data_IF_460405722931
#
_entry.id   IF_460405722931
#
_cell.length_a   1.000
_cell.length_b   1.000
_cell.length_c   1.000
_cell.angle_alpha   90.00
_cell.angle_beta   90.00
_cell.angle_gamma   90.00
#
_symmetry.space_group_name_H-M   'P 1'
#
loop_
_entity.id
_entity.type
_entity.pdbx_description
1 polymer ?
#
# COMPACT_ATOMS: atom_id res chain seq x y z
N UNK A 1 6.22 -18.05 5.07
CA UNK A 1 5.11 -17.05 4.38
C UNK A 1 3.96 -17.54 3.49
N UNK A 2 4.41 -18.24 2.46
CA UNK A 2 3.40 -19.13 1.25
C UNK A 2 3.12 -20.59 2.06
N UNK A 3 3.59 -21.33 2.81
CA UNK A 3 2.84 -22.56 3.65
C UNK A 3 1.88 -22.15 4.27
N UNK A 4 2.63 -21.16 5.30
CA UNK A 4 1.48 -20.57 6.21
C UNK A 4 0.04 -20.06 5.43
N UNK A 5 0.66 -19.32 4.44
CA UNK A 5 -0.81 -18.97 4.10
C UNK A 5 -1.58 -20.22 2.76
N UNK A 6 -1.42 -21.00 2.15
CA UNK A 6 -1.62 -22.60 1.82
C UNK A 6 -2.79 -23.07 3.42
N UNK A 7 -1.90 -23.05 4.27
CA UNK A 7 -2.79 -24.07 5.42
C UNK A 7 -3.74 -22.91 5.96
N UNK A 8 -4.16 -22.03 5.40
CA UNK A 8 -5.39 -21.44 6.14
C UNK A 8 -6.06 -20.70 5.09
N UNK A 9 -5.85 -21.61 3.54
CA UNK A 9 -6.88 -21.72 2.78
C UNK A 9 -6.71 -20.24 1.41
N UNK A 10 -5.85 -19.74 1.88
CA UNK A 10 -5.01 -18.24 0.78
C UNK A 10 -4.89 -19.07 -0.31
N UNK A 11 -5.59 -18.68 -1.82
CA UNK A 11 -4.32 -19.78 -2.68
C UNK A 11 -3.50 -18.43 -3.43
N UNK A 12 -3.44 -17.49 -3.24
CA UNK A 12 -2.91 -16.07 -4.32
C UNK A 12 -1.49 -16.32 -3.10
N UNK A 13 -0.67 -16.07 -4.38
CA UNK A 13 0.82 -15.90 -3.59
C UNK A 13 1.16 -14.97 -2.62
N UNK A 14 1.28 -15.32 -1.64
CA UNK A 14 1.54 -14.39 -0.33
C UNK A 14 3.29 -14.77 -0.04
N UNK A 15 3.93 -13.79 0.18
CA UNK A 15 5.46 -13.28 0.16
C UNK A 15 5.66 -12.52 1.22
N UNK A 16 6.57 -12.00 1.62
CA UNK A 16 7.69 -10.86 1.86
C UNK A 16 6.72 -8.90 1.53
N UNK A 17 6.76 -9.26 0.50
CA UNK A 17 6.52 -8.10 -0.45
C UNK A 17 4.88 -8.20 -0.46
N UNK A 18 4.16 -8.87 -0.01
CA UNK A 18 2.58 -9.01 0.21
C UNK A 18 2.65 -8.44 1.53
N UNK A 19 3.42 -8.85 2.11
CA UNK A 19 3.16 -8.55 3.71
C UNK A 19 3.50 -6.88 4.00
N UNK A 20 4.94 -6.40 2.98
CA UNK A 20 5.06 -4.78 3.06
C UNK A 20 4.48 -4.12 2.19
N UNK A 21 3.52 -4.50 1.29
CA UNK A 21 2.16 -4.09 0.80
C UNK A 21 1.36 -3.81 1.49
N UNK A 22 0.74 -5.04 2.15
CA UNK A 22 -0.32 -4.73 3.53
C UNK A 22 -0.04 -3.69 4.64
N UNK A 23 1.38 -3.92 4.82
CA UNK A 23 1.35 -2.97 6.05
C UNK A 23 1.83 -1.11 5.64
N UNK A 24 1.84 -0.80 4.07
CA UNK A 24 2.43 0.50 3.36
C UNK A 24 0.91 0.86 3.39
N UNK A 25 0.06 -0.15 3.32
CA UNK A 25 -1.48 -0.15 3.39
C UNK A 25 -2.73 0.56 4.09
N UNK A 26 -2.27 -0.77 4.97
CA UNK A 26 -2.92 -0.01 6.58
C UNK A 26 -2.99 1.60 7.15
N UNK A 27 -0.95 1.68 6.83
CA UNK A 27 -0.34 3.44 7.33
C UNK A 27 -1.29 3.89 6.22
N UNK A 28 -1.27 3.84 5.31
CA UNK A 28 -2.07 4.97 4.48
C UNK A 28 -3.83 5.08 4.78
N UNK A 29 -4.15 3.92 4.78
CA UNK A 29 -5.52 4.38 5.19
C UNK A 29 -5.67 4.78 6.99
N UNK A 30 -4.57 4.80 7.87
CA UNK A 30 -4.73 5.14 9.47
C UNK A 30 -4.19 6.52 9.08
N UNK A 31 -3.93 7.04 7.80
CA UNK A 31 -3.63 8.63 7.54
C UNK A 31 -2.61 9.12 8.02
N UNK A 32 -1.55 8.47 7.69
CA UNK A 32 -0.09 8.45 7.96
C UNK A 32 0.62 9.04 6.69
N UNK A 33 1.45 10.00 7.00
CA UNK A 33 2.16 10.98 6.05
C UNK A 33 3.15 9.80 4.68
N UNK A 34 2.52 9.88 3.95
CA UNK A 34 3.64 9.40 2.41
C UNK A 34 4.67 9.17 2.37
N UNK A 35 5.25 10.44 3.18
CA UNK A 35 6.93 10.81 3.08
C UNK A 35 7.43 9.87 3.89
N UNK A 36 7.08 10.03 5.22
CA UNK A 36 7.22 8.92 6.86
C UNK A 36 6.99 7.39 6.35
N UNK A 37 5.86 6.79 5.14
CA UNK A 37 5.54 5.91 4.92
C UNK A 37 6.83 5.48 3.52
N UNK A 38 7.17 6.56 2.78
CA UNK A 38 8.45 5.95 1.92
C UNK A 38 9.75 5.96 2.97
N UNK A 39 9.76 6.36 3.38
CA UNK A 39 11.10 6.17 4.49
C UNK A 39 11.24 5.25 5.10
N UNK A 40 10.19 4.14 5.96
CA UNK A 40 10.13 3.65 6.70
C UNK A 40 10.21 2.05 5.00
N UNK A 41 10.00 2.59 4.73
CA UNK A 41 9.81 1.15 3.48
C UNK A 41 10.83 1.81 2.38
N UNK A 42 12.36 2.22 2.77
CA UNK A 42 13.30 2.44 2.10
C UNK A 42 13.28 2.52 0.87
N UNK A 43 12.24 3.50 -0.19
CA UNK A 43 11.88 2.93 -1.18
C UNK A 43 12.77 4.95 -1.57
N UNK A 44 13.45 4.56 -2.67
CA UNK A 44 14.35 5.70 -3.45
C UNK A 44 13.23 6.87 -4.17
N UNK A 45 11.78 6.66 -4.16
CA UNK A 45 10.97 7.62 -4.62
C UNK A 45 9.50 7.08 -4.36
N UNK A 46 8.72 7.99 -4.27
CA UNK A 46 7.24 7.77 -3.95
C UNK A 46 6.65 6.82 -5.34
N UNK A 47 6.75 7.17 -6.66
CA UNK A 47 6.45 6.52 -7.31
C UNK A 47 6.14 4.73 -7.44
N UNK A 48 7.60 4.46 -6.23
CA UNK A 48 7.10 2.61 -5.61
C UNK A 48 6.43 2.57 -4.50
N UNK A 49 6.51 3.56 -3.60
CA UNK A 49 5.53 4.04 -3.03
C UNK A 49 4.01 3.47 -2.68
N UNK A 50 3.83 4.43 -4.18
CA UNK A 50 2.35 4.57 -4.29
C UNK A 50 1.83 3.35 -4.56
N UNK A 51 2.44 2.02 -5.20
CA UNK A 51 2.12 0.73 -5.38
C UNK A 51 1.87 0.34 -4.21
N UNK A 52 2.59 0.22 -2.91
CA UNK A 52 1.76 -0.25 -1.60
C UNK A 52 1.37 -0.02 -0.66
N UNK A 53 1.25 1.46 -0.67
CA UNK A 53 -0.02 2.38 -0.37
C UNK A 53 -1.58 2.09 -1.18
N UNK A 54 -1.71 1.61 -2.57
CA UNK A 54 -2.58 1.24 -3.13
C UNK A 54 -3.58 1.97 -3.54
N UNK A 55 -2.66 3.60 -4.09
CA UNK A 55 -2.80 4.54 -4.56
C UNK A 55 -3.31 4.15 -6.12
N UNK A 56 -4.74 4.04 -6.35
CA UNK A 56 -5.42 4.02 -7.88
C UNK A 56 -5.45 5.95 -8.53
N UNK A 57 -6.08 5.52 -9.79
CA UNK A 57 -6.78 6.49 -10.45
C UNK A 57 -7.61 6.72 -10.06
N UNK A 58 -8.39 6.30 -9.47
CA UNK A 58 -9.69 6.70 -8.52
C UNK A 58 -9.73 7.34 -7.25
N UNK A 59 -8.75 7.18 -6.20
CA UNK A 59 -8.39 7.66 -5.34
C UNK A 59 -7.95 9.43 -6.11
N UNK A 60 -7.46 9.48 -6.89
CA UNK A 60 -7.35 10.92 -7.68
C UNK A 60 -8.45 11.28 -8.04
N UNK A 61 -8.86 11.18 -8.71
CA UNK A 61 -10.34 11.56 -9.29
C UNK A 61 -11.12 11.86 -8.02
N UNK A 62 -11.23 11.10 -6.60
CA UNK A 62 -12.17 11.52 -5.99
C UNK A 62 -11.52 12.87 -5.13
N UNK A 63 -10.08 12.73 -5.70
CA UNK A 63 -9.68 14.03 -4.38
C UNK A 63 -9.75 15.26 -5.50
N UNK A 64 -9.61 15.41 -6.89
CA UNK A 64 -10.13 16.43 -7.66
C UNK A 64 -11.40 16.86 -7.55
N UNK A 65 -12.65 16.13 -7.36
CA UNK A 65 -14.15 15.94 -6.55
C UNK A 65 -14.18 16.80 -5.71
N UNK A 66 -13.29 16.23 -4.38
CA UNK A 66 -13.40 16.72 -2.92
C UNK A 66 -13.07 18.17 -3.10
N UNK A 67 -11.52 18.19 -3.78
CA UNK A 67 -11.21 19.77 -3.91
C UNK A 67 -11.79 20.67 -4.81
N UNK A 68 -13.13 20.59 -5.47
CA UNK A 68 -13.55 21.48 -5.88
C UNK A 68 -13.82 22.80 -5.32
N UNK A 69 -12.65 23.82 -5.83
CA UNK A 69 -12.64 25.06 -5.68
C UNK A 69 -12.81 26.11 -6.79
#
# INVERSE_FOLDING_TARGET
LKEAAQTVGIKDNIGTHSLRKTWGYHAWKNGFNPALIMETLIHSNLAVTKRYLGIRQDDINDLYGQLNL
#
